data_IF_945153656044
#
_entry.id   IF_945153656044
#
_cell.length_a   1.000
_cell.length_b   1.000
_cell.length_c   1.000
_cell.angle_alpha   90.00
_cell.angle_beta   90.00
_cell.angle_gamma   90.00
#
_symmetry.space_group_name_H-M   'P 1'
#
loop_
_entity.id
_entity.type
_entity.pdbx_description
1 polymer ?
#
# COMPACT_ATOMS: atom_id res chain seq x y z
N UNK A 1 17.35 -32.45 11.05
CA UNK A 1 18.18 -31.22 10.39
C UNK A 1 17.00 -30.55 9.97
N UNK A 2 16.89 -28.72 10.44
CA UNK A 2 15.75 -28.33 9.63
C UNK A 2 16.52 -27.77 8.22
N UNK A 3 15.50 -28.24 7.57
CA UNK A 3 15.59 -27.25 6.02
C UNK A 3 15.61 -25.88 6.51
N UNK A 4 16.40 -25.34 6.41
CA UNK A 4 15.95 -23.69 6.38
C UNK A 4 15.49 -22.89 5.00
N UNK A 5 14.53 -23.52 4.54
CA UNK A 5 14.15 -22.56 3.06
C UNK A 5 14.32 -20.97 2.94
N UNK A 6 15.47 -20.86 2.63
CA UNK A 6 15.72 -19.49 2.30
C UNK A 6 14.99 -18.91 1.44
N UNK A 7 13.71 -17.92 1.60
CA UNK A 7 13.27 -17.29 0.82
C UNK A 7 13.59 -16.18 0.10
N UNK A 8 14.23 -16.53 -0.98
CA UNK A 8 14.56 -14.98 -1.48
C UNK A 8 13.84 -13.92 -1.86
N UNK A 9 12.76 -13.84 -2.05
CA UNK A 9 12.05 -12.92 -1.96
C UNK A 9 11.99 -11.69 -0.55
N UNK A 10 12.60 -12.57 0.88
CA UNK A 10 12.61 -11.39 2.00
C UNK A 10 13.77 -11.02 1.84
N UNK A 11 14.59 -10.92 0.69
CA UNK A 11 15.95 -10.70 1.26
C UNK A 11 15.58 -9.08 0.58
N UNK A 12 15.24 -8.15 0.90
CA UNK A 12 14.79 -6.85 0.21
C UNK A 12 15.81 -5.82 0.74
N UNK A 13 16.68 -5.75 1.36
CA UNK A 13 17.67 -4.82 2.25
C UNK A 13 19.05 -5.11 1.68
N UNK A 14 19.21 -4.00 0.81
CA UNK A 14 20.50 -4.27 0.23
C UNK A 14 21.86 -4.81 1.00
N UNK A 15 21.79 -4.36 2.31
CA UNK A 15 22.69 -4.54 3.42
C UNK A 15 22.54 -6.25 3.50
N UNK A 16 21.62 -7.21 3.49
CA UNK A 16 21.41 -8.42 3.69
C UNK A 16 21.73 -9.36 1.84
N UNK A 17 22.09 -8.54 0.75
CA UNK A 17 22.49 -9.50 -0.64
C UNK A 17 23.80 -8.99 -0.16
N UNK A 18 24.60 -7.96 0.00
CA UNK A 18 26.14 -7.92 0.44
C UNK A 18 26.67 -8.89 1.50
N UNK A 19 26.00 -9.02 2.44
CA UNK A 19 26.30 -10.47 3.75
C UNK A 19 26.41 -11.27 3.13
N UNK A 20 25.39 -11.83 2.28
CA UNK A 20 25.33 -13.01 1.60
C UNK A 20 26.33 -13.27 0.56
N UNK A 21 26.82 -12.12 -0.03
CA UNK A 21 27.74 -12.26 -1.32
C UNK A 21 29.44 -12.04 -0.32
N UNK A 22 29.76 -11.89 0.46
CA UNK A 22 30.59 -11.57 1.47
C UNK A 22 30.68 -13.02 2.15
N UNK A 23 29.85 -13.58 3.20
CA UNK A 23 30.16 -15.03 3.23
C UNK A 23 30.38 -15.95 2.31
N UNK A 24 29.78 -16.12 0.62
CA UNK A 24 29.74 -16.83 -0.53
C UNK A 24 31.61 -16.47 -0.82
N UNK A 25 31.96 -15.23 -0.58
CA UNK A 25 33.28 -14.61 -0.95
C UNK A 25 34.48 -15.48 0.35
N UNK A 26 33.98 -15.17 1.13
CA UNK A 26 34.94 -16.09 2.56
C UNK A 26 34.95 -17.55 2.46
N UNK A 27 33.77 -18.22 2.17
CA UNK A 27 33.31 -19.63 1.40
C UNK A 27 34.63 -19.98 0.45
N UNK A 28 34.71 -19.57 -1.18
CA UNK A 28 35.38 -19.88 -2.06
C UNK A 28 36.67 -19.46 -1.61
N UNK A 29 37.48 -18.32 -0.90
CA UNK A 29 38.68 -18.61 -0.24
C UNK A 29 39.12 -19.11 0.14
N UNK A 30 38.32 -19.40 1.51
CA UNK A 30 38.77 -20.72 1.84
C UNK A 30 38.97 -22.22 1.58
N UNK A 31 37.82 -21.91 0.72
CA UNK A 31 38.04 -23.70 -0.25
C UNK A 31 39.73 -23.46 -1.20
N UNK A 32 39.66 -22.46 -1.87
CA UNK A 32 41.26 -22.09 -2.33
C UNK A 32 42.51 -22.48 -1.69
N UNK A 33 42.15 -21.62 -0.32
CA UNK A 33 43.06 -21.79 0.00
C UNK A 33 43.80 -23.10 1.19
N UNK A 34 42.03 -24.02 1.40
CA UNK A 34 42.30 -25.52 1.91
C UNK A 34 42.90 -26.66 0.96
N UNK A 35 42.60 -26.16 -0.91
CA UNK A 35 42.92 -26.88 -1.37
C UNK A 35 44.50 -26.62 -2.10
N UNK A 36 44.55 -25.96 -1.96
CA UNK A 36 46.27 -24.96 -2.23
C UNK A 36 47.19 -25.69 -0.62
N UNK A 37 46.58 -26.02 0.19
CA UNK A 37 47.51 -26.34 0.98
C UNK A 37 47.32 -27.99 1.10
N UNK A 38 46.19 -28.74 0.79
CA UNK A 38 45.89 -29.96 0.42
C UNK A 38 47.28 -30.86 -0.63
N UNK A 39 46.71 -30.06 -1.61
CA UNK A 39 48.10 -29.98 -2.81
C UNK A 39 49.68 -30.01 -2.65
N UNK A 40 49.83 -29.41 -1.72
CA UNK A 40 51.27 -29.15 -1.59
C UNK A 40 51.67 -28.12 -2.43
N UNK A 41 53.23 -27.80 -2.00
CA UNK A 41 53.86 -26.90 -2.53
C UNK A 41 54.57 -26.56 -3.87
N UNK A 42 54.93 -28.16 -4.45
CA UNK A 42 55.41 -28.95 -5.71
C UNK A 42 54.79 -28.71 -6.73
N UNK A 43 52.90 -28.34 -7.04
CA UNK A 43 52.13 -28.43 -7.28
C UNK A 43 51.63 -26.83 -7.70
N UNK A 44 52.24 -26.44 -9.35
CA UNK A 44 52.02 -24.90 -9.61
C UNK A 44 50.44 -24.53 -9.96
N UNK A 45 49.59 -25.35 -9.42
CA UNK A 45 48.10 -25.46 -9.02
C UNK A 45 47.58 -24.88 -7.91
N UNK A 46 48.51 -25.07 -6.48
CA UNK A 46 49.05 -24.34 -5.30
C UNK A 46 49.23 -22.89 -5.65
N UNK A 47 50.22 -22.95 -6.11
CA UNK A 47 50.00 -21.49 -6.87
C UNK A 47 49.56 -20.06 -6.87
N UNK A 48 48.77 -20.93 -8.10
CA UNK A 48 47.71 -20.14 -8.98
C UNK A 48 46.10 -20.00 -8.29
N UNK A 49 46.27 -21.38 -7.03
CA UNK A 49 44.82 -20.81 -5.79
C UNK A 49 45.02 -19.88 -5.48
N UNK A 50 46.13 -19.61 -4.76
CA UNK A 50 46.33 -18.34 -3.81
C UNK A 50 46.61 -17.14 -4.64
N UNK A 51 47.07 -17.23 -5.66
CA UNK A 51 47.07 -15.95 -6.49
C UNK A 51 45.23 -15.85 -7.07
N UNK A 52 44.45 -16.70 -7.69
CA UNK A 52 43.32 -16.65 -7.54
C UNK A 52 42.11 -16.32 -6.22
N UNK A 53 42.57 -16.98 -4.77
CA UNK A 53 42.54 -16.07 -3.58
C UNK A 53 43.12 -14.78 -3.29
N UNK A 54 43.83 -14.46 -3.93
CA UNK A 54 43.99 -13.11 -3.28
C UNK A 54 43.67 -11.54 -4.75
N UNK A 55 43.40 -12.21 -5.51
CA UNK A 55 42.85 -11.45 -6.75
C UNK A 55 40.99 -11.51 -6.43
N UNK A 56 40.49 -12.36 -6.17
CA UNK A 56 38.75 -12.35 -5.80
C UNK A 56 38.53 -11.48 -4.95
N UNK A 57 39.23 -11.20 -3.80
CA UNK A 57 39.17 -9.65 -3.12
C UNK A 57 38.49 -8.83 -3.59
N UNK A 58 40.29 -7.76 -4.51
CA UNK A 58 40.24 -6.61 -4.84
C UNK A 58 38.82 -6.70 -6.63
N UNK A 59 38.66 -7.69 -6.85
CA UNK A 59 37.94 -7.92 -8.33
C UNK A 59 36.03 -7.75 -7.13
N UNK A 60 36.16 -8.53 -6.12
CA UNK A 60 35.13 -8.33 -5.43
C UNK A 60 34.75 -7.00 -5.31
N UNK A 61 35.79 -6.13 -4.10
CA UNK A 61 35.44 -4.67 -4.22
C UNK A 61 35.09 -3.73 -5.18
N UNK A 62 35.41 -4.01 -6.12
CA UNK A 62 35.07 -3.50 -7.35
C UNK A 62 33.70 -3.68 -7.66
N UNK A 63 33.51 -4.67 -8.05
CA UNK A 63 32.13 -5.36 -8.34
C UNK A 63 31.01 -4.59 -7.25
N UNK A 64 31.25 -4.83 -5.81
CA UNK A 64 30.14 -4.19 -5.07
C UNK A 64 30.60 -2.61 -5.34
N UNK A 65 31.32 -1.93 -5.38
CA UNK A 65 31.84 -0.21 -5.73
C UNK A 65 30.86 0.02 -7.03
N UNK A 66 31.32 -0.69 -7.95
CA UNK A 66 30.24 -0.38 -9.46
C UNK A 66 28.87 -0.48 -8.75
N UNK A 67 28.68 -1.34 -8.54
CA UNK A 67 26.90 -1.78 -7.35
C UNK A 67 26.49 -0.22 -7.11
N UNK A 68 27.44 -0.13 -6.11
CA UNK A 68 26.90 1.00 -5.05
C UNK A 68 26.88 2.19 -5.69
N UNK A 69 27.88 2.69 -7.60
CA UNK A 69 28.25 3.81 -7.86
C UNK A 69 27.24 3.84 -9.10
N UNK A 70 27.27 2.87 -9.51
CA UNK A 70 26.77 2.98 -11.02
C UNK A 70 25.31 2.26 -11.32
N UNK A 71 24.93 1.69 -10.06
CA UNK A 71 23.35 0.75 -10.02
C UNK A 71 22.55 1.79 -9.09
N UNK A 72 22.91 2.40 -8.14
CA UNK A 72 22.66 3.38 -7.41
C UNK A 72 21.66 4.39 -7.87
N UNK A 73 21.63 4.87 -8.95
CA UNK A 73 20.07 5.21 -9.53
C UNK A 73 19.30 4.51 -9.72
N UNK A 74 19.79 3.51 -10.03
CA UNK A 74 18.44 2.01 -10.32
C UNK A 74 17.30 1.67 -8.88
N UNK A 75 18.71 1.63 -8.15
CA UNK A 75 18.20 1.27 -6.35
C UNK A 75 17.52 2.28 -5.94
N UNK A 76 17.74 3.86 -6.38
CA UNK A 76 17.39 4.76 -6.06
C UNK A 76 16.06 5.03 -6.60
N UNK A 77 16.14 4.66 -8.05
CA UNK A 77 14.55 5.12 -8.56
C UNK A 77 13.72 4.06 -8.17
N UNK A 78 14.03 2.90 -7.65
CA UNK A 78 12.84 2.02 -6.94
C UNK A 78 12.03 2.98 -6.31
N UNK A 79 10.66 2.65 -6.75
CA UNK A 79 9.43 3.39 -6.01
C UNK A 79 9.44 4.59 -4.66
N UNK A 80 10.18 3.77 -3.70
CA UNK A 80 10.14 4.21 -2.67
C UNK A 80 11.06 5.43 -2.34
N UNK A 81 11.93 6.17 -3.36
CA UNK A 81 12.44 7.47 -2.97
C UNK A 81 11.34 8.40 -3.49
N UNK A 82 11.24 8.11 -4.72
CA UNK A 82 9.99 8.98 -5.45
C UNK A 82 8.83 9.47 -4.56
N UNK A 83 8.54 7.91 -4.08
CA UNK A 83 7.24 7.85 -3.04
C UNK A 83 7.96 8.41 -1.52
N UNK A 84 9.25 8.20 -1.26
CA UNK A 84 9.74 9.18 0.24
C UNK A 84 9.76 10.83 0.05
N UNK A 85 9.65 11.30 -1.45
CA UNK A 85 10.03 12.77 -1.84
C UNK A 85 8.08 12.88 -1.73
N UNK A 86 7.41 12.02 -2.35
CA UNK A 86 6.12 12.41 -2.62
C UNK A 86 5.56 12.50 -1.28
N UNK A 87 5.72 11.46 0.18
CA UNK A 87 5.17 11.49 0.97
C UNK A 87 6.14 12.40 2.07
N UNK A 88 6.61 12.86 1.91
CA UNK A 88 7.25 14.39 1.92
C UNK A 88 6.79 15.51 1.80
N UNK A 89 6.25 15.91 0.24
CA UNK A 89 5.87 16.72 -0.09
C UNK A 89 4.10 16.94 -0.12
N UNK A 90 3.52 17.44 0.95
CA UNK A 90 2.05 17.51 1.48
C UNK A 90 1.51 17.85 -0.47
N UNK A 91 0.41 16.69 -1.01
CA UNK A 91 -0.07 17.14 -2.26
C UNK A 91 -0.58 18.12 -2.01
N UNK A 92 -1.15 19.26 -0.94
CA UNK A 92 -1.56 20.40 -1.60
C UNK A 92 -1.02 21.57 -1.16
N UNK A 93 0.39 21.32 -1.26
CA UNK A 93 1.24 22.96 -0.91
C UNK A 93 2.69 22.49 -1.78
N UNK A 94 2.80 21.42 -1.65
CA UNK A 94 4.54 21.42 -2.62
C UNK A 94 5.67 21.58 -1.53
N UNK A 95 5.45 21.63 -0.44
CA UNK A 95 6.29 22.02 0.85
C UNK A 95 6.58 21.11 1.44
N UNK A 96 7.58 20.72 2.06
CA UNK A 96 8.25 19.51 2.98
C UNK A 96 7.56 19.86 4.19
N UNK A 97 6.89 18.30 4.57
CA UNK A 97 6.84 18.44 6.10
C UNK A 97 7.49 17.72 7.19
N UNK A 98 7.49 18.96 7.74
CA UNK A 98 8.33 18.69 9.33
C UNK A 98 7.75 18.19 10.48
N UNK A 99 9.11 16.94 10.71
CA UNK A 99 8.84 16.23 12.10
C UNK A 99 7.99 16.23 13.09
N UNK A 100 7.27 17.40 13.40
CA UNK A 100 6.27 17.66 14.07
C UNK A 100 4.96 16.97 14.10
N UNK A 101 4.75 16.79 12.37
CA UNK A 101 3.31 16.61 12.05
C UNK A 101 3.48 14.81 12.50
N UNK A 102 5.06 14.54 11.55
CA UNK A 102 4.79 12.68 11.82
C UNK A 102 4.46 12.23 12.97
N UNK A 103 5.13 12.65 14.11
CA UNK A 103 4.98 12.46 15.53
C UNK A 103 3.19 12.35 16.04
N UNK A 104 2.65 13.39 15.70
CA UNK A 104 1.37 13.41 15.45
C UNK A 104 0.92 12.01 15.00
N UNK A 105 1.25 12.18 14.32
CA UNK A 105 0.31 11.03 13.18
C UNK A 105 0.82 9.53 13.23
N UNK A 106 2.16 9.23 13.88
CA UNK A 106 2.69 7.81 14.83
C UNK A 106 1.77 7.33 16.11
N UNK A 107 1.29 8.53 16.89
CA UNK A 107 0.93 8.28 18.09
C UNK A 107 -0.35 8.25 17.71
N UNK A 108 -1.45 8.62 17.33
CA UNK A 108 -2.70 8.40 16.85
C UNK A 108 -2.90 7.20 15.95
N UNK A 109 -1.82 6.51 15.42
CA UNK A 109 -1.92 5.37 15.05
C UNK A 109 -1.70 4.08 15.94
N UNK A 110 -1.03 4.13 17.21
CA UNK A 110 -0.13 3.64 18.30
C UNK A 110 -1.38 3.54 19.13
N UNK A 111 -2.78 4.42 19.42
CA UNK A 111 -3.46 4.82 20.28
C UNK A 111 -4.60 3.65 19.54
N UNK A 112 -4.63 3.64 18.26
CA UNK A 112 -5.84 2.90 17.62
C UNK A 112 -5.73 1.46 17.58
N UNK A 113 -4.46 0.63 17.13
CA UNK A 113 -4.27 -0.62 17.94
C UNK A 113 -4.47 -0.92 18.99
N UNK A 114 -4.24 0.21 20.43
CA UNK A 114 -4.62 -0.19 21.62
C UNK A 114 -5.81 -0.33 22.23
N UNK A 115 -6.97 0.40 21.06
CA UNK A 115 -8.19 0.49 21.12
C UNK A 115 -8.88 -0.92 20.82
N UNK A 116 -8.39 -0.86 19.69
CA UNK A 116 -8.70 -2.12 18.67
C UNK A 116 -8.05 -3.77 19.27
N UNK A 117 -7.12 -3.97 20.23
CA UNK A 117 -7.01 -5.20 21.00
C UNK A 117 -7.70 -4.92 22.42
N UNK A 118 -8.23 -3.53 22.60
CA UNK A 118 -9.41 -3.19 23.98
C UNK A 118 -10.36 -3.74 23.81
N UNK A 119 -10.76 -3.47 22.55
CA UNK A 119 -12.26 -3.83 21.96
C UNK A 119 -12.51 -5.66 21.50
N UNK A 120 -11.13 -5.85 21.07
CA UNK A 120 -11.18 -7.34 21.20
C UNK A 120 -11.49 -8.27 22.81
N UNK A 121 -10.75 -7.71 23.33
CA UNK A 121 -10.78 -8.58 24.80
C UNK A 121 -12.31 -7.92 25.32
N UNK A 122 -12.82 -6.87 25.39
CA UNK A 122 -13.98 -6.49 25.76
C UNK A 122 -15.08 -7.73 25.32
N UNK A 123 -15.06 -7.47 24.18
CA UNK A 123 -15.87 -8.40 23.06
C UNK A 123 -16.23 -9.97 23.97
N UNK A 124 -14.30 -10.61 23.83
CA UNK A 124 -14.65 -11.77 24.23
C UNK A 124 -15.05 -12.23 26.10
N UNK A 125 -14.76 -10.87 26.30
CA UNK A 125 -15.43 -11.34 28.05
C UNK A 125 -17.32 -10.77 28.19
N UNK A 126 -17.33 -9.92 27.15
CA UNK A 126 -18.99 -9.94 27.43
C UNK A 126 -19.72 -11.25 26.54
N UNK A 127 -18.91 -12.24 25.45
CA UNK A 127 -19.16 -13.38 25.11
C UNK A 127 -19.33 -14.35 26.45
N UNK A 128 -18.59 -14.60 27.92
CA UNK A 128 -18.82 -15.15 28.55
C UNK A 128 -19.75 -14.36 29.82
N UNK A 129 -20.36 -13.47 30.08
CA UNK A 129 -21.16 -12.60 30.89
C UNK A 129 -22.62 -12.43 29.76
N UNK A 130 -23.41 -13.52 29.77
CA UNK A 130 -24.71 -13.72 29.41
C UNK A 130 -25.20 -12.96 30.73
N UNK A 131 -26.22 -11.52 30.52
CA UNK A 131 -26.89 -11.32 31.90
C UNK A 131 -26.43 -10.26 32.97
N UNK A 132 -25.91 -9.28 32.34
CA UNK A 132 -25.72 -8.17 33.65
C UNK A 132 -26.15 -6.56 32.76
N UNK A 133 -27.09 -5.71 33.31
CA UNK A 133 -27.71 -4.74 32.69
C UNK A 133 -26.47 -3.73 32.21
N UNK A 134 -25.32 -4.03 32.98
CA UNK A 134 -24.49 -2.45 33.24
C UNK A 134 -23.80 -3.01 31.75
N UNK A 135 -23.83 -3.88 30.88
CA UNK A 135 -23.02 -4.65 29.86
C UNK A 135 -23.69 -3.92 28.47
N UNK A 136 -25.20 -3.79 28.60
CA UNK A 136 -25.74 -2.90 27.74
C UNK A 136 -25.39 -1.49 27.61
N UNK A 137 -25.24 -1.01 28.66
CA UNK A 137 -24.38 0.41 28.43
C UNK A 137 -23.24 0.64 28.08
N UNK A 138 -22.10 -0.37 28.59
CA UNK A 138 -21.11 -0.39 27.94
C UNK A 138 -20.80 -0.60 26.28
N UNK A 139 -21.61 -1.04 26.05
CA UNK A 139 -22.02 -1.35 24.71
C UNK A 139 -22.46 -1.09 23.73
N UNK A 140 -23.41 -0.11 24.56
CA UNK A 140 -24.30 1.22 23.71
C UNK A 140 -23.11 2.30 23.97
N UNK A 141 -22.18 2.55 25.18
CA UNK A 141 -21.13 3.82 24.96
C UNK A 141 -20.11 3.58 23.89
N UNK A 142 -19.83 2.25 23.92
CA UNK A 142 -19.06 1.82 23.09
C UNK A 142 -19.20 2.08 21.30
N UNK A 143 -20.34 2.01 21.20
CA UNK A 143 -21.12 2.06 19.59
C UNK A 143 -21.56 3.66 19.47
N UNK A 144 -21.73 4.23 20.58
CA UNK A 144 -22.28 6.09 20.71
C UNK A 144 -20.21 6.50 20.45
N UNK A 145 -19.54 5.92 21.13
CA UNK A 145 -18.24 6.55 20.75
C UNK A 145 -17.76 5.80 19.37
N UNK A 146 -17.82 4.89 18.90
CA UNK A 146 -17.72 4.08 17.36
C UNK A 146 -18.38 5.26 16.62
N UNK A 147 -19.55 5.81 17.10
CA UNK A 147 -20.35 7.01 16.10
C UNK A 147 -19.61 8.33 16.12
N UNK A 148 -19.24 8.44 17.58
CA UNK A 148 -18.04 9.71 17.67
C UNK A 148 -17.26 9.43 17.22
N UNK A 149 -16.16 8.48 16.96
CA UNK A 149 -14.82 8.56 16.75
C UNK A 149 -14.88 8.31 14.79
N UNK A 150 -15.81 8.07 14.35
CA UNK A 150 -16.72 8.05 13.02
C UNK A 150 -16.99 9.80 12.58
N UNK A 151 -16.62 10.20 13.36
CA UNK A 151 -15.91 11.85 13.15
C UNK A 151 -15.02 11.81 12.34
N UNK A 152 -14.70 12.37 11.25
CA UNK A 152 -13.73 12.66 10.17
C UNK A 152 -12.75 11.25 9.70
N UNK A 153 -13.26 10.37 9.56
CA UNK A 153 -12.18 9.68 8.38
C UNK A 153 -12.78 10.35 7.16
N UNK A 154 -12.06 10.90 6.51
CA UNK A 154 -12.05 11.19 5.22
C UNK A 154 -11.82 10.54 4.18
N UNK A 155 -11.88 10.08 3.65
CA UNK A 155 -11.53 9.12 2.99
C UNK A 155 -10.46 9.64 1.97
N UNK A 156 -9.19 9.67 1.01
CA UNK A 156 -8.72 10.23 0.62
C UNK A 156 -9.08 10.18 -1.10
N UNK A 157 -10.08 11.26 -1.90
CA UNK A 157 -11.13 11.38 -3.17
C UNK A 157 -10.04 11.55 -3.78
N UNK A 158 -10.18 10.91 -5.28
CA UNK A 158 -9.14 11.35 -6.27
C UNK A 158 -9.97 11.45 -7.81
N UNK A 159 -10.05 12.38 -8.25
CA UNK A 159 -10.94 12.80 -9.38
C UNK A 159 -10.02 12.92 -10.69
N UNK A 160 -10.35 12.36 -11.55
CA UNK A 160 -9.78 12.37 -13.18
C UNK A 160 -10.02 13.83 -13.96
N UNK A 161 -9.38 14.25 -13.85
CA UNK A 161 -9.41 15.86 -14.50
C UNK A 161 -9.70 15.69 -15.80
N UNK A 162 -9.40 14.79 -16.38
CA UNK A 162 -10.05 14.33 -18.04
C UNK A 162 -11.65 14.14 -17.75
N UNK A 163 -12.52 13.92 -17.05
CA UNK A 163 -13.97 13.31 -17.08
C UNK A 163 -14.90 14.77 -17.93
N UNK A 164 -15.51 14.07 -18.85
CA UNK A 164 -16.25 15.50 -19.65
C UNK A 164 -17.10 16.13 -18.77
N UNK A 165 -17.72 15.45 -17.37
CA UNK A 165 -18.69 16.11 -16.66
C UNK A 165 -17.46 16.84 -15.02
N UNK A 166 -16.63 16.92 -15.44
CA UNK A 166 -16.05 17.42 -14.11
C UNK A 166 -15.49 18.23 -13.61
N UNK A 167 -16.66 19.47 -13.99
CA UNK A 167 -16.59 20.36 -13.36
C UNK A 167 -17.91 20.57 -13.02
N UNK A 168 -19.24 19.61 -13.26
CA UNK A 168 -20.14 19.46 -12.61
C UNK A 168 -20.36 18.90 -11.60
N UNK A 169 -19.09 17.56 -11.79
CA UNK A 169 -18.73 16.41 -10.32
C UNK A 169 -18.06 17.25 -9.27
N UNK A 170 -17.44 18.57 -9.16
CA UNK A 170 -16.84 19.09 -8.58
C UNK A 170 -18.31 19.80 -7.61
N UNK A 171 -18.42 20.80 -8.71
CA UNK A 171 -19.92 21.21 -7.90
C UNK A 171 -20.98 20.42 -6.50
N UNK A 172 -21.14 19.46 -7.54
CA UNK A 172 -22.21 18.21 -6.19
C UNK A 172 -21.54 18.22 -5.19
N UNK A 173 -19.97 17.47 -5.68
CA UNK A 173 -19.14 17.13 -3.94
C UNK A 173 -19.69 18.16 -3.08
N UNK A 174 -18.54 19.38 -3.84
CA UNK A 174 -18.82 20.71 -2.76
C UNK A 174 -20.23 20.92 -2.33
N UNK A 175 -21.44 20.93 -2.81
CA UNK A 175 -22.44 21.27 -2.19
C UNK A 175 -22.78 20.00 -1.16
N UNK A 176 -22.52 19.05 -0.94
CA UNK A 176 -21.78 18.07 0.31
C UNK A 176 -21.33 18.04 0.81
N UNK A 177 -20.31 19.13 0.99
CA UNK A 177 -19.01 19.42 1.88
C UNK A 177 -17.80 17.82 1.54
N UNK A 178 -18.03 17.50 0.51
CA UNK A 178 -16.94 15.94 0.13
C UNK A 178 -15.73 16.79 -0.61
N UNK A 179 -14.83 16.65 -0.13
CA UNK A 179 -13.54 17.77 -0.62
C UNK A 179 -12.51 16.58 -1.40
N UNK A 180 -12.54 17.33 -2.28
CA UNK A 180 -11.29 16.61 -3.43
C UNK A 180 -10.08 16.02 -2.85
N UNK A 181 -9.50 15.44 -2.94
CA UNK A 181 -7.85 15.32 -2.32
C UNK A 181 -6.57 15.11 -2.96
N UNK A 182 -6.89 15.32 -4.59
CA UNK A 182 -6.02 15.26 -5.17
C UNK A 182 -7.36 15.15 -7.05
N UNK A 183 -6.10 15.36 -8.08
CA UNK A 183 -6.35 15.35 -9.07
C UNK A 183 -5.80 14.55 -10.15
N UNK A 184 -5.84 13.45 -10.97
CA UNK A 184 -5.25 12.46 -11.61
C UNK A 184 -5.51 12.55 -13.38
N UNK A 185 -4.97 12.00 -14.17
CA UNK A 185 -5.60 11.94 -15.69
C UNK A 185 -4.17 12.84 -16.45
N UNK A 186 -4.50 14.06 -16.54
CA UNK A 186 -3.49 15.00 -17.42
C UNK A 186 -1.93 14.72 -16.84
N UNK A 187 -1.89 14.61 -15.53
CA UNK A 187 -0.62 14.33 -15.21
C UNK A 187 -0.29 13.20 -15.28
N UNK A 188 -0.62 11.97 -15.84
CA UNK A 188 -0.17 11.07 -16.30
C UNK A 188 0.15 10.93 -17.77
N UNK A 189 1.61 10.96 -18.15
CA UNK A 189 2.20 11.44 -19.49
C UNK A 189 1.88 9.90 -20.01
N UNK A 190 1.43 8.62 -19.60
CA UNK A 190 0.66 7.35 -20.33
C UNK A 190 -0.44 7.47 -21.14
N UNK A 191 -1.62 8.35 -19.64
CA UNK A 191 -3.19 8.17 -20.28
C UNK A 191 -3.26 9.45 -20.23
N UNK A 192 -3.43 10.13 -21.39
CA UNK A 192 -3.58 11.41 -21.41
C UNK A 192 -5.25 11.62 -22.36
N UNK A 193 -5.84 10.15 -22.50
CA UNK A 193 -7.07 10.46 -23.01
C UNK A 193 -7.93 10.14 -21.87
N UNK A 194 -9.34 10.97 -22.04
CA UNK A 194 -10.51 10.58 -20.98
C UNK A 194 -10.94 9.20 -20.67
N UNK A 195 -11.28 8.57 -19.48
CA UNK A 195 -11.58 7.41 -19.40
C UNK A 195 -12.56 6.81 -20.77
N UNK A 196 -12.51 5.96 -21.12
CA UNK A 196 -13.68 5.02 -21.77
C UNK A 196 -14.99 4.40 -21.19
N UNK A 197 -14.86 4.23 -19.84
CA UNK A 197 -15.72 3.82 -18.84
C UNK A 197 -16.00 4.45 -17.76
N UNK A 198 -16.66 5.10 -17.32
CA UNK A 198 -17.09 6.54 -16.15
C UNK A 198 -17.17 5.15 -15.04
N UNK A 199 -15.81 4.81 -14.39
CA UNK A 199 -15.97 4.18 -13.13
C UNK A 199 -15.61 4.79 -12.05
N UNK A 200 -15.48 4.49 -11.26
CA UNK A 200 -15.68 4.52 -9.40
C UNK A 200 -14.92 3.47 -8.77
N UNK A 201 -13.90 3.10 -8.70
CA UNK A 201 -13.14 2.47 -7.69
C UNK A 201 -12.96 2.78 -6.18
N UNK A 202 -12.72 2.08 -5.32
CA UNK A 202 -12.49 2.23 -4.20
C UNK A 202 -11.57 1.72 -3.14
N UNK A 203 -10.80 1.69 -1.92
CA UNK A 203 -10.27 0.54 -1.50
C UNK A 203 -10.54 -0.11 -0.29
N UNK A 204 -9.62 -0.97 0.31
CA UNK A 204 -10.11 -1.46 1.49
C UNK A 204 -10.54 -1.23 2.73
N UNK A 205 -10.41 0.12 3.03
CA UNK A 205 -10.66 0.88 4.30
C UNK A 205 -11.43 2.30 4.20
N UNK A 206 -12.54 1.95 3.32
CA UNK A 206 -13.12 3.18 2.52
C UNK A 206 -14.58 3.61 4.00
N UNK A 207 -15.00 5.17 4.41
CA UNK A 207 -16.46 5.44 4.44
C UNK A 207 -17.05 5.10 3.63
N UNK A 208 -18.50 4.04 3.77
CA UNK A 208 -19.61 3.80 3.19
C UNK A 208 -20.15 5.03 3.35
N UNK A 209 -20.68 5.45 4.02
CA UNK A 209 -21.63 6.65 4.09
C UNK A 209 -21.52 7.53 2.91
N UNK A 210 -20.08 7.97 2.61
CA UNK A 210 -19.61 9.09 1.86
C UNK A 210 -19.31 8.36 0.37
N UNK A 211 -19.32 7.00 0.09
CA UNK A 211 -18.85 6.35 -1.28
C UNK A 211 -20.10 5.98 -1.96
N UNK A 212 -21.44 6.04 -0.77
CA UNK A 212 -22.43 5.93 -1.19
C UNK A 212 -23.22 7.91 -1.79
N UNK A 213 -22.50 8.48 -0.88
CA UNK A 213 -22.92 9.74 -1.75
C UNK A 213 -22.23 9.85 -2.67
N UNK A 214 -20.67 9.22 -2.79
CA UNK A 214 -20.10 9.92 -4.24
C UNK A 214 -20.89 8.90 -5.48
N UNK A 215 -21.49 8.05 -5.09
CA UNK A 215 -21.94 7.11 -5.95
C UNK A 215 -23.66 7.43 -6.59
N UNK A 216 -24.26 8.20 -5.37
CA UNK A 216 -25.57 9.16 -5.73
C UNK A 216 -25.21 10.26 -6.80
N UNK A 217 -24.19 10.96 -6.10
CA UNK A 217 -23.27 12.46 -7.55
C UNK A 217 -22.98 11.78 -9.03
N UNK A 218 -22.50 11.16 -8.99
CA UNK A 218 -21.54 10.29 -10.06
C UNK A 218 -22.88 9.10 -10.91
N UNK A 219 -23.67 8.44 -10.43
CA UNK A 219 -24.95 8.03 -11.54
C UNK A 219 -25.33 8.62 -12.13
N UNK A 220 -25.91 10.05 -12.46
CA UNK A 220 -27.31 10.78 -12.80
C UNK A 220 -25.79 11.46 -13.90
N UNK A 221 -24.96 11.62 -13.60
CA UNK A 221 -23.34 11.59 -14.58
C UNK A 221 -22.65 11.26 -15.04
N UNK A 222 -23.51 10.11 -15.22
CA UNK A 222 -23.14 8.41 -16.79
C UNK A 222 -21.83 7.77 -15.33
N UNK A 223 -21.60 7.70 -14.52
CA UNK A 223 -20.92 6.42 -13.70
C UNK A 223 -22.00 5.33 -14.31
N UNK A 224 -21.23 4.27 -14.52
CA UNK A 224 -21.56 3.09 -15.26
C UNK A 224 -21.01 1.92 -14.28
N UNK A 225 -19.52 1.89 -13.66
CA UNK A 225 -19.08 1.03 -12.82
C UNK A 225 -18.91 1.39 -11.64
N UNK A 226 -18.49 0.17 -10.57
CA UNK A 226 -17.75 0.37 -8.85
C UNK A 226 -17.17 -0.85 -9.36
N UNK A 227 -16.01 -0.63 -8.77
CA UNK A 227 -14.64 -1.26 -8.82
C UNK A 227 -14.15 -1.63 -7.13
N UNK A 228 -13.66 -2.87 -6.71
CA UNK A 228 -12.98 -2.96 -5.50
C UNK A 228 -11.22 -2.71 -6.09
N UNK A 229 -10.66 -2.44 -5.64
CA UNK A 229 -9.18 -2.34 -5.44
C UNK A 229 -8.63 -2.94 -4.25
N UNK A 230 -8.02 -3.53 -3.92
CA UNK A 230 -6.90 -4.61 -2.41
C UNK A 230 -5.96 -4.33 -2.60
N UNK A 231 -5.07 -3.64 -3.01
CA UNK A 231 -3.53 -3.01 -2.89
C UNK A 231 -3.41 -2.13 -2.11
N UNK A 232 -2.10 -1.72 -1.63
CA UNK A 232 -1.82 -1.57 -0.41
C UNK A 232 -1.88 0.06 -0.53
N UNK A 233 -1.78 0.50 -1.29
CA UNK A 233 -1.68 1.79 -1.54
C UNK A 233 -2.92 2.98 -2.01
N UNK A 234 -4.04 2.14 -2.53
CA UNK A 234 -5.35 2.23 -2.61
C UNK A 234 -6.40 2.31 -1.08
N UNK A 235 -5.77 1.45 -0.46
CA UNK A 235 -6.34 1.29 0.95
C UNK A 235 -7.75 2.28 1.45
N UNK A 236 -7.09 3.75 1.21
CA UNK A 236 -7.92 4.57 2.01
C UNK A 236 -8.69 5.11 0.81
N UNK A 237 -8.23 5.25 -0.37
CA UNK A 237 -8.72 5.75 -1.34
C UNK A 237 -9.80 5.24 -2.28
N UNK A 238 -10.77 7.05 -2.99
CA UNK A 238 -11.72 6.67 -3.85
C UNK A 238 -11.35 7.57 -4.93
N UNK A 239 -11.29 6.58 -5.92
CA UNK A 239 -10.92 7.10 -7.43
C UNK A 239 -12.56 7.44 -8.41
N UNK A 240 -12.50 8.94 -8.61
CA UNK A 240 -13.61 8.74 -9.48
C UNK A 240 -13.18 9.10 -10.99
N UNK A 241 -13.16 8.41 -11.79
CA UNK A 241 -13.13 8.28 -13.26
C UNK A 241 -11.19 7.32 -13.74
N UNK A 242 -11.49 6.48 -12.94
CA UNK A 242 -10.68 5.24 -12.74
C UNK A 242 -10.34 4.51 -14.47
N UNK A 243 -8.79 4.53 -14.70
CA UNK A 243 -8.85 3.34 -15.58
C UNK A 243 -8.91 1.83 -15.66
N UNK A 244 -9.35 1.51 -14.29
CA UNK A 244 -9.03 -0.02 -13.75
C UNK A 244 -9.91 -1.03 -14.67
N UNK A 245 -10.60 -0.53 -15.77
CA UNK A 245 -11.47 -1.28 -16.71
C UNK A 245 -10.52 -2.17 -18.03
N UNK A 246 -8.78 -1.55 -18.30
CA UNK A 246 -8.15 -2.07 -18.83
C UNK A 246 -7.30 -2.91 -18.05
N UNK A 247 -7.78 -3.48 -16.72
CA UNK A 247 -7.10 -5.10 -16.45
C UNK A 247 -8.37 -5.80 -16.47
N UNK A 248 -7.85 -7.01 -17.34
CA UNK A 248 -8.79 -8.41 -17.19
C UNK A 248 -9.17 -8.93 -16.59
N UNK A 249 -8.64 -8.97 -15.45
CA UNK A 249 -9.62 -10.13 -14.17
C UNK A 249 -9.96 -9.30 -12.83
N UNK A 250 -10.33 -8.18 -13.24
CA UNK A 250 -11.13 -7.15 -12.11
C UNK A 250 -12.63 -7.61 -12.69
N UNK A 251 -13.07 -7.64 -10.91
CA UNK A 251 -14.67 -8.14 -10.88
C UNK A 251 -14.92 -6.34 -10.79
N UNK A 252 -16.09 -6.21 -11.94
CA UNK A 252 -16.92 -4.76 -12.16
C UNK A 252 -18.22 -5.11 -11.75
N UNK A 253 -18.58 -4.33 -10.83
CA UNK A 253 -20.09 -4.15 -10.67
C UNK A 253 -20.62 -2.59 -11.29
N UNK A 254 -21.53 -3.71 -12.16
CA UNK A 254 -22.72 -2.28 -12.78
C UNK A 254 -23.59 -1.93 -12.27
N UNK A 255 -23.27 -0.31 -12.39
CA UNK A 255 -24.50 0.45 -11.60
C UNK A 255 -25.68 0.58 -12.24
N UNK A 256 -26.59 -0.50 -12.72
CA UNK A 256 -27.84 -0.58 -12.97
C UNK A 256 -28.69 0.26 -12.47
N UNK A 257 -30.04 0.49 -12.67
CA UNK A 257 -31.47 0.76 -11.39
C UNK A 257 -31.59 -0.48 -10.43
N UNK A 258 -31.64 -1.37 -10.76
CA UNK A 258 -31.70 -2.52 -9.91
C UNK A 258 -30.67 -3.04 -8.89
N UNK A 259 -29.47 -2.52 -9.30
CA UNK A 259 -28.24 -2.91 -8.66
C UNK A 259 -27.89 -1.74 -7.41
N UNK A 260 -28.15 -0.68 -8.10
CA UNK A 260 -28.21 0.84 -7.09
C UNK A 260 -28.75 0.67 -5.97
N UNK A 261 -30.08 0.41 -5.90
CA UNK A 261 -30.71 0.47 -4.69
C UNK A 261 -30.92 -0.58 -3.56
N UNK A 262 -29.93 -1.36 -3.99
CA UNK A 262 -28.75 -2.33 -2.84
C UNK A 262 -27.75 -1.78 -2.42
N UNK A 263 -27.36 -0.96 -3.18
CA UNK A 263 -25.98 -0.24 -2.62
C UNK A 263 -25.94 0.82 -1.74
N UNK A 264 -27.27 1.45 -1.38
CA UNK A 264 -27.70 2.90 -0.89
C UNK A 264 -28.57 2.21 0.35
N UNK A 265 -28.20 0.89 0.78
CA UNK A 265 -28.95 0.95 1.83
C UNK A 265 -27.98 0.78 3.03
N UNK A 266 -28.81 1.46 4.13
CA UNK A 266 -27.98 1.90 5.12
C UNK A 266 -27.62 0.91 6.15
N UNK A 267 -27.71 -0.74 5.87
CA UNK A 267 -27.08 -1.57 6.81
C UNK A 267 -25.92 -1.62 5.46
N UNK A 268 -25.57 -1.56 4.41
CA UNK A 268 -24.47 -1.66 3.81
C UNK A 268 -23.34 -1.68 5.12
N UNK A 269 -22.08 -2.83 4.60
CA UNK A 269 -21.64 -2.83 5.63
C UNK A 269 -20.12 -3.28 4.60
N UNK A 270 -18.83 -2.44 4.50
CA UNK A 270 -17.66 -2.78 3.99
C UNK A 270 -17.84 -4.19 3.70
N UNK A 271 -17.32 -5.45 3.97
CA UNK A 271 -17.50 -6.71 3.73
C UNK A 271 -18.80 -7.29 3.14
N UNK A 272 -20.00 -6.64 2.80
CA UNK A 272 -21.20 -6.90 2.17
C UNK A 272 -21.14 -6.18 1.11
N UNK A 273 -20.25 -4.72 0.91
CA UNK A 273 -20.05 -4.35 -0.93
C UNK A 273 -19.16 -5.23 -1.26
N UNK A 274 -17.47 -5.18 -0.70
CA UNK A 274 -16.85 -6.18 -0.86
C UNK A 274 -17.20 -7.42 -1.83
N UNK A 275 -18.62 -8.64 -0.83
CA UNK A 275 -18.59 -9.46 -1.94
C UNK A 275 -19.71 -9.00 -2.91
N UNK A 276 -20.54 -7.66 -2.93
CA UNK A 276 -21.13 -7.65 -4.24
C UNK A 276 -20.06 -7.12 -5.33
N UNK A 277 -19.35 -6.47 -4.86
CA UNK A 277 -18.27 -6.09 -6.50
C UNK A 277 -17.18 -6.94 -6.41
N UNK A 278 -16.75 -8.07 -5.89
CA UNK A 278 -16.07 -8.78 -6.16
C UNK A 278 -14.68 -9.65 -4.55
#
# INVERSE_FOLDING_TARGET
MSNQNINPEKVTKPIQLLAAWLSGLVVVNAAFLVSATSIGIEHWSSSALVIASIINVPMFLVAIFLLQTKFRPEMQEDSYYSKYLEAQISPETGQLETEVEKSKFKDSIHLKQQLEDLNKKVNQLSSHIESTPEVVEISQLATNVMESIEGEFIPNIQLNDLLPNYSEIIDRLKAENITISSEFGSSNPEKIEPPKLFMISFGSNVNIPVLQKIIEICKPLGAAVLSYVDDEYSTDNIYIGSYGYEIIDRKQYVLDESSYSQLLDKNMTLSKLKYLVG
#
